data_IF_919457348719
#
_entry.id   IF_919457348719
#
_cell.length_a   1.000
_cell.length_b   1.000
_cell.length_c   1.000
_cell.angle_alpha   90.00
_cell.angle_beta   90.00
_cell.angle_gamma   90.00
#
_symmetry.space_group_name_H-M   'P 1'
#
loop_
_entity.id
_entity.type
_entity.pdbx_description
1 polymer ?
#
# COMPACT_ATOMS: atom_id res chain seq x y z
N UNK A 1 15.50 -0.98 5.48
CA UNK A 1 16.79 -1.15 6.08
C UNK A 1 17.94 -0.83 5.83
N UNK A 2 17.88 0.62 4.75
CA UNK A 2 18.99 0.80 4.45
C UNK A 2 19.94 2.16 5.03
N UNK A 3 19.10 2.65 5.83
CA UNK A 3 19.93 2.78 6.87
C UNK A 3 20.59 2.57 8.10
N UNK A 4 20.88 1.55 7.82
CA UNK A 4 21.35 0.36 8.34
C UNK A 4 23.30 0.81 7.99
N UNK A 5 23.14 1.27 6.74
CA UNK A 5 24.54 1.67 5.74
C UNK A 5 25.31 3.20 5.81
N UNK A 6 24.80 3.50 6.74
CA UNK A 6 25.31 5.42 7.02
C UNK A 6 26.44 5.15 7.97
N UNK A 7 27.36 5.52 7.31
CA UNK A 7 29.10 5.49 7.93
C UNK A 7 29.45 5.15 8.93
N UNK A 8 30.06 3.99 9.16
CA UNK A 8 30.70 3.80 10.19
C UNK A 8 31.84 4.80 10.80
N UNK A 9 31.75 5.98 10.25
CA UNK A 9 32.43 7.10 11.38
C UNK A 9 31.50 7.78 12.49
N UNK A 10 32.55 6.78 13.44
CA UNK A 10 32.02 7.47 14.90
C UNK A 10 32.49 8.95 15.78
N UNK A 11 33.45 9.04 14.89
CA UNK A 11 34.38 10.39 14.85
C UNK A 11 33.13 11.62 14.68
N UNK A 12 32.36 12.01 14.11
CA UNK A 12 31.87 12.83 13.43
C UNK A 12 30.25 12.40 13.77
N UNK A 13 29.72 14.07 14.39
CA UNK A 13 28.10 14.34 15.11
C UNK A 13 26.95 13.77 13.71
N UNK A 14 26.31 12.73 13.48
CA UNK A 14 25.17 12.48 12.77
C UNK A 14 24.26 13.05 12.92
N UNK A 15 23.25 14.19 12.63
CA UNK A 15 21.99 14.50 12.40
C UNK A 15 21.14 14.67 11.30
N UNK A 16 19.72 14.04 12.12
CA UNK A 16 18.63 13.96 10.72
C UNK A 16 18.25 14.65 10.72
N UNK A 17 17.81 16.09 10.10
CA UNK A 17 17.09 16.97 10.63
C UNK A 17 15.36 17.11 10.29
N UNK A 18 15.42 15.96 8.99
CA UNK A 18 14.14 16.27 8.37
C UNK A 18 13.39 14.63 8.22
N UNK A 19 13.34 14.05 9.06
CA UNK A 19 13.26 12.26 9.06
C UNK A 19 10.91 12.43 9.31
N UNK A 20 10.54 11.25 8.32
CA UNK A 20 9.54 11.01 8.44
C UNK A 20 8.24 11.45 7.60
N UNK A 21 8.70 12.18 6.99
CA UNK A 21 7.78 13.34 5.79
C UNK A 21 6.31 12.01 4.88
N UNK A 22 5.95 11.87 5.76
CA UNK A 22 4.70 10.85 5.28
C UNK A 22 3.29 11.56 5.50
N UNK A 23 3.02 12.83 4.14
CA UNK A 23 1.56 13.26 3.75
C UNK A 23 0.66 12.17 4.18
N UNK A 24 -0.50 12.90 4.70
CA UNK A 24 -2.00 12.91 4.78
C UNK A 24 -2.87 13.51 5.27
N UNK A 25 -4.04 13.22 4.93
CA UNK A 25 -4.60 14.23 5.15
C UNK A 25 -4.76 14.66 6.78
N UNK A 26 -5.27 15.69 7.27
CA UNK A 26 -5.61 16.07 8.86
C UNK A 26 -6.84 15.71 9.24
N UNK A 27 -6.92 15.49 10.23
CA UNK A 27 -8.59 15.04 10.88
C UNK A 27 -9.73 15.56 10.67
N UNK A 28 -9.96 16.03 9.06
CA UNK A 28 -11.08 16.71 8.92
C UNK A 28 -12.28 16.87 9.90
N UNK A 29 -13.04 16.21 9.89
CA UNK A 29 -14.29 16.21 10.69
C UNK A 29 -13.56 16.71 12.84
N UNK A 30 -12.72 16.42 12.80
CA UNK A 30 -12.34 17.01 13.85
C UNK A 30 -11.91 19.14 13.70
N UNK A 31 -11.71 18.74 13.24
CA UNK A 31 -11.17 20.27 12.47
C UNK A 31 -12.33 21.12 12.23
N UNK A 32 -13.16 20.21 11.49
CA UNK A 32 -14.73 20.91 11.41
C UNK A 32 -15.72 21.13 12.27
N UNK A 33 -15.56 20.11 13.10
CA UNK A 33 -16.80 19.72 14.55
C UNK A 33 -15.87 21.18 15.44
N UNK A 34 -14.65 21.53 15.43
CA UNK A 34 -13.67 22.88 15.87
C UNK A 34 -14.71 24.20 15.23
N UNK A 35 -14.46 24.29 14.17
CA UNK A 35 -14.92 25.53 13.51
C UNK A 35 -16.47 25.81 13.10
N UNK A 36 -17.38 24.98 13.72
CA UNK A 36 -18.36 24.90 13.82
C UNK A 36 -18.78 25.49 15.56
N UNK A 37 -18.32 24.87 16.18
CA UNK A 37 -18.46 24.95 17.48
C UNK A 37 -17.81 26.46 18.00
N UNK A 38 -17.05 26.61 17.37
CA UNK A 38 -16.01 28.24 17.95
C UNK A 38 -17.37 29.42 16.70
N UNK A 39 -17.84 29.04 16.04
CA UNK A 39 -18.78 29.80 15.17
C UNK A 39 -17.90 30.60 13.71
N UNK A 40 -16.44 30.26 13.55
CA UNK A 40 -15.85 31.38 13.52
C UNK A 40 -15.75 30.79 11.73
N UNK A 41 -16.58 30.55 10.96
CA UNK A 41 -17.04 30.11 9.50
C UNK A 41 -16.76 30.73 8.66
N UNK A 42 -16.57 31.82 8.54
CA UNK A 42 -16.46 32.98 7.66
C UNK A 42 -14.81 33.60 7.36
N UNK A 43 -13.86 32.89 7.51
CA UNK A 43 -12.86 32.93 7.22
C UNK A 43 -12.14 31.92 6.36
N UNK A 44 -11.49 32.32 5.00
CA UNK A 44 -10.35 31.70 3.74
C UNK A 44 -10.42 29.94 4.37
N UNK A 45 -9.61 29.88 5.24
CA UNK A 45 -9.08 28.61 6.11
C UNK A 45 -10.25 27.71 6.44
N UNK A 46 -10.87 28.33 7.11
CA UNK A 46 -12.47 27.83 7.64
C UNK A 46 -12.95 26.90 6.72
N UNK A 47 -13.59 28.29 5.75
CA UNK A 47 -14.42 27.54 4.75
C UNK A 47 -14.01 26.50 3.84
N UNK A 48 -12.30 26.61 3.12
CA UNK A 48 -11.61 25.93 3.14
C UNK A 48 -11.58 24.45 3.63
N UNK A 49 -11.58 24.30 4.84
CA UNK A 49 -12.03 22.88 5.81
C UNK A 49 -13.22 22.55 5.44
N UNK A 50 -14.28 23.02 5.88
CA UNK A 50 -15.28 22.67 6.05
C UNK A 50 -15.67 21.98 4.23
N UNK A 51 -15.77 23.16 3.37
CA UNK A 51 -15.32 22.26 1.76
C UNK A 51 -14.77 20.99 1.58
N UNK A 52 -13.68 20.80 2.37
CA UNK A 52 -12.51 19.68 1.97
C UNK A 52 -13.44 18.43 3.01
N UNK A 53 -13.95 18.73 4.09
CA UNK A 53 -14.76 17.69 4.71
C UNK A 53 -16.17 17.51 4.03
N UNK A 54 -16.87 18.56 3.60
CA UNK A 54 -17.65 17.73 2.45
C UNK A 54 -17.74 17.21 1.48
N UNK A 55 -16.59 17.48 0.78
CA UNK A 55 -16.16 16.26 -0.45
C UNK A 55 -15.54 14.95 0.03
N UNK A 56 -15.39 15.09 0.91
CA UNK A 56 -14.32 13.49 1.89
C UNK A 56 -16.01 12.69 2.72
N UNK A 57 -16.99 13.77 2.69
CA UNK A 57 -18.26 12.94 3.24
C UNK A 57 -19.71 12.86 2.65
N UNK A 58 -19.50 13.33 1.25
CA UNK A 58 -20.16 13.23 0.39
C UNK A 58 -19.60 12.01 -0.78
N UNK A 59 -18.20 11.68 -0.63
CA UNK A 59 -18.09 10.63 -1.66
C UNK A 59 -18.04 9.65 -0.82
N UNK A 60 -18.06 9.58 0.79
CA UNK A 60 -17.79 8.44 1.52
C UNK A 60 -19.58 7.74 1.31
N UNK A 61 -20.61 8.73 1.63
CA UNK A 61 -22.13 8.72 1.24
C UNK A 61 -22.28 8.12 -0.28
N UNK A 62 -21.83 8.49 -0.95
CA UNK A 62 -22.08 8.10 -2.35
C UNK A 62 -21.69 7.56 -3.04
N UNK A 63 -20.67 6.58 -2.95
CA UNK A 63 -19.70 6.03 -3.49
C UNK A 63 -19.65 4.78 -2.69
N UNK A 64 -20.49 4.04 -1.78
CA UNK A 64 -20.77 3.08 -1.28
C UNK A 64 -19.73 2.70 -0.44
N UNK A 65 -19.30 3.82 0.27
CA UNK A 65 -18.12 3.52 1.08
C UNK A 65 -18.41 3.75 2.62
N UNK A 66 -19.94 3.73 3.18
CA UNK A 66 -19.54 4.54 4.51
C UNK A 66 -20.12 3.29 5.79
N UNK A 67 -19.80 1.78 4.72
CA UNK A 67 -19.62 0.43 5.71
C UNK A 67 -18.33 0.29 5.88
N UNK A 68 -17.40 0.79 5.22
CA UNK A 68 -15.91 0.31 5.52
C UNK A 68 -15.34 1.80 6.45
N UNK A 69 -15.98 3.08 6.24
CA UNK A 69 -15.96 4.03 6.66
C UNK A 69 -16.57 4.92 7.10
N UNK A 70 -17.33 4.54 8.31
CA UNK A 70 -18.44 4.76 9.09
C UNK A 70 -19.05 7.07 9.10
N UNK A 71 -17.72 7.22 8.99
CA UNK A 71 -17.38 8.74 8.96
C UNK A 71 -16.32 9.45 8.35
N UNK A 72 -16.03 10.67 8.06
CA UNK A 72 -14.52 11.15 7.70
C UNK A 72 -14.07 10.84 8.34
N UNK A 73 -14.00 11.01 9.79
CA UNK A 73 -12.77 10.98 10.58
C UNK A 73 -12.27 9.22 10.58
N UNK A 74 -13.27 8.18 10.54
CA UNK A 74 -12.93 6.67 10.16
C UNK A 74 -11.22 6.57 9.37
N UNK A 75 -11.92 7.34 8.19
CA UNK A 75 -10.94 7.28 6.95
C UNK A 75 -9.50 8.34 7.44
N UNK A 76 -10.11 9.64 7.79
CA UNK A 76 -8.33 10.08 8.25
C UNK A 76 -7.57 9.98 9.21
N UNK A 77 -8.28 9.33 10.10
CA UNK A 77 -7.35 8.43 11.13
C UNK A 77 -6.61 7.13 10.31
N UNK A 78 -7.32 6.38 9.73
CA UNK A 78 -6.70 4.89 8.94
C UNK A 78 -5.55 5.91 8.19
N UNK A 79 -5.58 6.73 7.92
CA UNK A 79 -4.53 7.29 6.76
C UNK A 79 -3.68 8.01 7.68
N UNK A 80 -3.82 8.13 8.80
CA UNK A 80 -2.79 8.99 9.73
C UNK A 80 -2.29 8.08 10.52
N UNK A 81 -2.98 6.76 10.71
CA UNK A 81 -2.43 5.11 11.02
C UNK A 81 -0.79 4.93 10.06
N UNK A 82 -1.17 4.90 8.82
CA UNK A 82 -0.55 4.61 8.06
C UNK A 82 0.83 5.47 8.06
N UNK A 83 0.61 7.06 8.31
CA UNK A 83 1.56 7.73 8.42
C UNK A 83 2.56 7.29 9.73
N UNK A 84 1.82 7.27 10.29
CA UNK A 84 2.46 6.98 11.98
C UNK A 84 3.21 5.33 11.88
N UNK A 85 3.07 4.25 11.32
CA UNK A 85 3.76 3.49 11.05
C UNK A 85 4.82 3.41 10.41
N UNK A 86 5.21 4.22 9.10
CA UNK A 86 6.07 4.40 8.14
C UNK A 86 6.97 5.16 8.89
N UNK A 87 6.81 6.40 9.60
CA UNK A 87 7.15 7.80 10.67
C UNK A 87 8.36 6.46 11.81
N UNK A 88 7.36 5.59 12.68
CA UNK A 88 8.01 4.61 13.33
C UNK A 88 9.03 3.92 12.59
N UNK A 89 8.89 2.70 11.07
CA UNK A 89 9.87 2.02 11.05
C UNK A 89 11.15 3.52 10.45
N UNK A 90 10.99 4.66 10.10
CA UNK A 90 12.25 4.86 9.94
C UNK A 90 12.89 5.68 11.17
N UNK A 91 12.26 6.17 12.13
CA UNK A 91 12.72 6.24 13.49
C UNK A 91 13.75 4.99 14.35
N UNK A 92 12.87 3.62 13.30
CA UNK A 92 13.37 2.21 14.54
C UNK A 92 14.55 2.02 13.37
N UNK A 93 14.38 1.92 12.03
CA UNK A 93 15.64 2.39 11.50
C UNK A 93 17.29 3.26 12.14
N UNK A 94 16.43 4.58 11.98
CA UNK A 94 17.97 5.08 12.86
C UNK A 94 18.25 4.42 14.24
N UNK A 95 17.54 4.23 15.04
CA UNK A 95 17.59 3.69 16.43
C UNK A 95 18.87 2.49 16.14
N UNK A 96 18.31 1.14 15.63
CA UNK A 96 19.28 0.29 15.02
C UNK A 96 20.51 0.34 14.39
N UNK A 97 20.54 1.74 13.73
CA UNK A 97 21.98 1.44 12.86
C UNK A 97 22.95 2.17 13.60
N UNK A 98 22.89 2.45 14.74
CA UNK A 98 24.07 2.96 15.88
C UNK A 98 24.94 3.85 15.20
N UNK A 99 24.28 5.07 14.64
CA UNK A 99 25.13 5.87 14.07
C UNK A 99 24.63 7.13 13.72
N UNK A 100 23.53 7.19 14.59
CA UNK A 100 23.04 8.85 14.30
C UNK A 100 22.76 9.00 15.90
N UNK A 101 23.47 10.34 16.08
CA UNK A 101 23.37 11.00 17.42
C UNK A 101 22.43 11.39 17.92
N UNK A 102 21.72 12.17 16.50
CA UNK A 102 20.52 13.14 16.79
C UNK A 102 19.57 12.83 15.72
N UNK A 103 18.58 13.00 15.54
CA UNK A 103 17.40 13.24 14.91
C UNK A 103 15.78 14.03 14.88
N UNK A 104 15.48 15.06 14.03
CA UNK A 104 14.05 15.18 14.25
C UNK A 104 12.91 14.49 13.30
N UNK A 105 11.92 15.02 13.82
CA UNK A 105 11.02 14.16 12.98
C UNK A 105 10.58 15.23 11.67
N UNK A 106 9.89 15.36 10.77
CA UNK A 106 10.05 16.20 9.94
C UNK A 106 8.48 16.64 10.67
N UNK A 107 7.99 18.12 10.82
CA UNK A 107 6.81 18.53 10.88
C UNK A 107 6.34 17.77 11.93
N UNK A 108 6.31 18.50 13.53
CA UNK A 108 5.41 18.18 14.63
C UNK A 108 3.76 18.35 14.31
N UNK A 109 3.67 19.20 13.31
CA UNK A 109 2.65 19.90 12.86
C UNK A 109 2.37 19.92 11.22
N UNK A 110 1.27 19.61 10.35
CA UNK A 110 0.87 19.60 9.33
C UNK A 110 0.09 20.79 9.13
N UNK A 111 0.79 21.56 8.31
CA UNK A 111 0.25 23.06 7.57
C UNK A 111 -0.36 22.51 5.73
N UNK A 112 -1.82 23.48 6.08
CA UNK A 112 -2.68 23.14 5.26
C UNK A 112 -1.41 23.56 3.69
N UNK A 113 -0.86 24.29 3.30
CA UNK A 113 -0.13 25.06 2.64
C UNK A 113 0.88 24.23 2.02
N UNK A 114 1.41 23.64 2.82
CA UNK A 114 2.84 23.05 2.48
C UNK A 114 3.53 21.66 3.39
N UNK A 115 2.88 21.41 4.49
CA UNK A 115 2.98 20.38 5.39
C UNK A 115 2.57 19.95 5.80
N UNK A 116 2.04 18.05 4.87
CA UNK A 116 1.41 17.19 5.16
C UNK A 116 1.51 15.85 6.52
N UNK A 117 3.06 16.09 6.90
CA UNK A 117 3.83 14.99 7.10
C UNK A 117 3.36 14.80 8.96
N UNK A 118 2.99 16.08 9.88
CA UNK A 118 3.05 16.16 10.84
C UNK A 118 2.29 15.17 11.70
N UNK A 119 3.03 15.15 12.89
CA UNK A 119 1.83 14.22 13.78
C UNK A 119 0.70 14.60 14.26
N UNK A 120 0.52 15.83 14.34
CA UNK A 120 -0.53 16.67 14.54
C UNK A 120 -0.97 17.04 13.57
N UNK A 121 -2.23 17.33 13.04
CA UNK A 121 -2.64 18.48 12.47
C UNK A 121 -2.94 20.17 12.85
N UNK A 122 -2.67 20.88 12.22
CA UNK A 122 -2.40 22.28 12.96
C UNK A 122 -4.14 22.47 13.91
N UNK A 123 -4.89 21.76 13.91
CA UNK A 123 -5.94 22.11 15.19
C UNK A 123 -5.27 20.95 16.59
N UNK A 124 -3.93 20.49 16.38
CA UNK A 124 -3.47 20.07 17.34
C UNK A 124 -3.85 18.84 17.65
N UNK A 125 -4.95 18.43 16.66
CA UNK A 125 -5.50 16.57 16.89
C UNK A 125 -4.30 15.61 16.58
N UNK A 126 -4.16 14.91 17.13
CA UNK A 126 -3.50 13.23 17.00
C UNK A 126 -3.79 12.98 15.48
N UNK A 127 -2.90 12.77 13.98
CA UNK A 127 -3.87 12.17 12.82
C UNK A 127 -4.31 10.64 13.10
N UNK A 128 -3.01 9.94 13.78
CA UNK A 128 -3.42 8.50 14.37
C UNK A 128 -3.31 8.26 15.92
N UNK A 129 -3.26 6.74 15.49
CA UNK A 129 -2.62 6.17 16.97
C UNK A 129 -1.70 6.12 17.16
N UNK A 130 -1.68 7.55 18.58
CA UNK A 130 0.06 7.52 18.99
C UNK A 130 0.76 6.72 19.22
N UNK A 131 0.07 5.32 19.71
CA UNK A 131 0.81 4.08 20.31
C UNK A 131 1.79 3.41 19.25
N UNK A 132 1.14 3.43 18.09
CA UNK A 132 1.65 3.31 16.31
C UNK A 132 3.18 3.60 16.09
N UNK A 133 3.28 5.30 17.03
CA UNK A 133 4.45 5.65 16.67
C UNK A 133 5.44 5.33 17.83
N UNK A 134 4.90 5.94 19.08
CA UNK A 134 5.32 5.62 20.63
C UNK A 134 6.04 4.67 20.61
N UNK A 135 5.82 3.68 20.01
CA UNK A 135 6.43 1.93 20.29
C UNK A 135 7.56 1.88 19.89
N UNK A 136 8.14 2.77 18.87
CA UNK A 136 9.43 2.86 18.12
C UNK A 136 10.20 4.10 18.80
N UNK A 137 9.73 4.67 19.59
CA UNK A 137 10.33 5.75 20.48
C UNK A 137 10.83 5.02 22.25
N UNK A 138 10.26 4.30 22.42
CA UNK A 138 10.64 3.45 23.52
C UNK A 138 12.39 3.50 23.78
N UNK A 139 12.75 3.83 25.24
CA UNK A 139 14.34 3.73 25.21
C UNK A 139 15.07 1.91 25.36
N UNK A 140 13.77 1.05 25.67
CA UNK A 140 14.51 -0.58 25.32
C UNK A 140 13.29 -1.46 24.51
N UNK A 141 13.37 -2.02 23.71
CA UNK A 141 12.67 -2.65 22.73
C UNK A 141 13.81 -3.63 21.91
N UNK A 142 12.74 -4.86 21.22
CA UNK A 142 13.27 -5.51 20.15
C UNK A 142 13.03 -4.91 18.42
N UNK A 143 13.56 -4.63 17.94
CA UNK A 143 13.06 -4.68 16.14
C UNK A 143 13.62 -5.73 15.49
N UNK A 144 12.17 -6.04 15.45
CA UNK A 144 11.88 -7.29 14.08
C UNK A 144 11.87 -7.20 12.83
N UNK A 145 13.10 -7.63 11.96
CA UNK A 145 13.10 -6.84 10.26
C UNK A 145 12.71 -8.01 10.14
N UNK A 146 11.74 -7.87 8.65
CA UNK A 146 11.60 -8.94 8.13
C UNK A 146 11.74 -8.33 6.71
N UNK A 147 12.70 -9.19 6.15
CA UNK A 147 13.05 -8.86 4.32
C UNK A 147 11.91 -8.44 3.75
N UNK A 148 10.55 -9.69 3.59
CA UNK A 148 9.22 -9.03 3.28
C UNK A 148 8.59 -8.93 4.26
N UNK A 149 7.43 -8.10 3.89
CA UNK A 149 6.37 -8.34 4.67
C UNK A 149 5.12 -8.94 4.26
N UNK A 150 5.02 -8.87 2.71
CA UNK A 150 4.28 -9.58 1.90
C UNK A 150 5.07 -10.73 1.04
N UNK A 151 3.98 -11.96 1.12
CA UNK A 151 4.70 -13.40 0.68
C UNK A 151 3.77 -14.14 -0.42
N UNK A 152 3.75 -14.85 -0.88
CA UNK A 152 2.72 -15.63 -1.10
C UNK A 152 3.04 -16.94 -0.28
N UNK A 153 1.88 -17.80 -0.66
CA UNK A 153 1.59 -19.07 0.59
C UNK A 153 2.84 -19.93 0.13
N UNK A 154 3.45 -20.66 0.99
CA UNK A 154 4.54 -21.88 0.04
C UNK A 154 5.77 -20.95 0.86
N UNK A 155 5.86 -19.98 0.60
CA UNK A 155 7.26 -18.76 0.61
C UNK A 155 7.88 -19.12 1.74
N UNK A 156 9.43 -18.91 2.17
CA UNK A 156 9.81 -18.61 3.24
C UNK A 156 10.19 -17.26 3.54
N UNK A 157 10.15 -16.65 4.83
CA UNK A 157 10.06 -15.81 5.32
C UNK A 157 10.82 -15.69 6.27
N UNK A 158 11.90 -14.29 5.77
CA UNK A 158 13.39 -14.42 6.73
C UNK A 158 13.15 -13.03 7.41
N UNK A 159 13.75 -13.27 8.76
CA UNK A 159 13.82 -12.14 10.09
C UNK A 159 14.93 -11.84 10.74
N UNK A 160 15.46 -10.81 10.94
CA UNK A 160 16.81 -10.27 11.45
C UNK A 160 16.28 -9.76 12.87
N UNK A 161 16.86 -9.78 13.56
CA UNK A 161 16.69 -9.16 14.99
C UNK A 161 17.22 -8.30 15.90
N UNK A 162 17.00 -7.10 16.12
CA UNK A 162 17.80 -6.03 16.93
C UNK A 162 17.77 -5.52 18.16
N UNK A 163 18.66 -5.23 18.69
CA UNK A 163 18.04 -4.10 20.21
C UNK A 163 18.27 -3.17 19.80
N UNK A 164 17.23 -2.57 20.50
CA UNK A 164 17.57 -0.56 20.74
C UNK A 164 17.66 -0.55 22.28
N UNK A 165 18.51 -0.48 22.85
CA UNK A 165 18.97 -0.45 24.19
C UNK A 165 19.62 1.28 24.87
N UNK A 166 18.96 1.84 24.86
CA UNK A 166 19.39 3.10 25.80
C UNK A 166 18.98 2.90 27.12
N UNK A 167 18.90 1.60 27.40
CA UNK A 167 18.84 1.43 28.92
C UNK A 167 19.83 1.08 29.68
N UNK A 168 21.00 0.60 29.01
CA UNK A 168 22.51 0.23 29.31
C UNK A 168 22.22 -1.41 30.22
N UNK A 169 21.13 -2.18 29.61
CA UNK A 169 21.42 -3.73 29.39
C UNK A 169 22.34 -4.35 28.95
N UNK A 170 23.31 -4.87 29.34
CA UNK A 170 24.43 -5.78 29.27
C UNK A 170 24.54 -7.40 29.49
N UNK A 171 25.60 -8.01 28.56
CA UNK A 171 25.72 -9.55 29.05
C UNK A 171 25.23 -10.35 28.41
N UNK A 172 25.03 -12.04 28.92
CA UNK A 172 24.47 -13.17 28.04
C UNK A 172 22.87 -12.86 28.49
N UNK A 173 21.83 -13.16 27.75
CA UNK A 173 20.83 -12.85 27.81
C UNK A 173 20.16 -14.22 27.01
N UNK A 174 19.33 -14.79 26.83
CA UNK A 174 18.47 -15.69 25.76
C UNK A 174 17.31 -14.71 24.77
N UNK A 175 17.58 -14.86 24.08
CA UNK A 175 16.52 -14.34 22.63
C UNK A 175 15.67 -15.64 22.13
N UNK A 176 14.48 -15.38 22.21
CA UNK A 176 13.52 -16.08 22.12
C UNK A 176 12.38 -15.65 21.27
N UNK A 177 12.50 -16.43 20.03
CA UNK A 177 11.48 -15.85 18.78
C UNK A 177 9.79 -16.96 18.29
N UNK A 178 8.62 -16.35 18.24
CA UNK A 178 8.01 -17.48 17.86
C UNK A 178 6.97 -16.66 16.61
N UNK A 179 6.75 -17.46 15.61
CA UNK A 179 5.77 -17.08 14.60
C UNK A 179 4.33 -17.91 14.69
N UNK A 180 3.07 -16.99 14.99
CA UNK A 180 2.07 -17.18 14.89
C UNK A 180 1.33 -17.14 13.70
N UNK A 181 0.04 -17.75 13.46
CA UNK A 181 -0.97 -17.59 12.09
C UNK A 181 -2.06 -16.44 13.06
N UNK A 182 -2.81 -16.29 11.89
CA UNK A 182 -3.97 -15.83 12.62
C UNK A 182 -4.99 -16.04 13.83
N UNK A 183 -4.55 -17.39 13.69
CA UNK A 183 -5.85 -17.91 15.13
C UNK A 183 -4.92 -18.63 15.88
N UNK A 184 -3.78 -18.16 15.83
CA UNK A 184 -2.51 -18.04 17.16
C UNK A 184 -1.86 -19.42 17.31
N UNK A 185 -2.11 -19.84 16.06
CA UNK A 185 -1.17 -21.56 16.08
C UNK A 185 0.02 -21.00 15.83
N UNK A 186 1.43 -21.88 16.57
CA UNK A 186 2.66 -21.75 16.28
C UNK A 186 3.30 -22.36 15.40
N UNK A 187 3.32 -21.98 14.12
CA UNK A 187 4.07 -22.22 13.39
C UNK A 187 5.68 -21.98 13.21
N UNK A 188 6.28 -21.58 13.99
CA UNK A 188 7.75 -22.08 14.34
C UNK A 188 8.07 -21.47 15.57
N UNK A 189 8.78 -22.01 16.58
CA UNK A 189 9.48 -21.04 17.61
C UNK A 189 11.08 -21.35 17.41
N UNK A 190 11.85 -20.26 18.01
CA UNK A 190 13.61 -20.57 17.91
C UNK A 190 13.73 -19.87 19.85
N UNK A 191 15.06 -20.57 19.91
CA UNK A 191 15.61 -19.88 20.72
C UNK A 191 17.24 -19.96 20.68
N UNK A 192 17.82 -18.46 21.20
CA UNK A 192 19.13 -18.37 20.74
C UNK A 192 20.00 -18.16 22.08
N UNK A 193 21.14 -18.46 22.25
CA UNK A 193 22.06 -17.41 23.45
C UNK A 193 22.34 -15.90 22.77
N UNK A 194 22.56 -15.36 22.97
CA UNK A 194 22.74 -14.05 22.66
C UNK A 194 23.44 -13.43 23.60
N UNK A 195 24.70 -12.16 23.54
CA UNK A 195 25.10 -11.53 24.03
C UNK A 195 24.90 -9.69 23.69
N UNK A 196 24.11 -9.17 24.53
CA UNK A 196 24.00 -7.95 24.26
C UNK A 196 25.30 -7.15 25.24
N UNK A 197 25.85 -5.98 23.71
CA UNK A 197 26.80 -5.32 24.63
C UNK A 197 26.72 -4.07 25.49
N UNK A 198 25.81 -3.61 24.93
CA UNK A 198 25.43 -2.14 25.98
C UNK A 198 26.18 -1.00 25.89
N UNK A 199 26.39 -0.15 26.56
CA UNK A 199 27.19 1.22 26.40
C UNK A 199 27.24 2.13 25.94
N UNK A 200 27.62 2.11 24.91
CA UNK A 200 28.09 2.99 23.81
C UNK A 200 26.94 2.71 22.50
N UNK A 201 26.76 1.10 22.34
CA UNK A 201 25.99 0.62 21.35
C UNK A 201 24.84 0.37 21.78
N UNK A 202 24.29 0.96 21.01
CA UNK A 202 22.61 1.09 21.92
C UNK A 202 21.76 0.89 20.45
N UNK A 203 22.21 0.44 19.34
CA UNK A 203 21.85 -0.46 18.34
C UNK A 203 22.68 -1.35 17.94
N UNK A 204 21.68 -3.17 17.84
CA UNK A 204 22.75 -4.21 18.04
C UNK A 204 21.96 -5.36 17.47
N UNK A 205 22.69 -5.67 16.15
CA UNK A 205 22.01 -7.11 15.27
C UNK A 205 22.18 -8.29 16.73
N UNK A 206 21.11 -8.86 17.01
CA UNK A 206 21.23 -10.23 17.83
C UNK A 206 21.25 -11.62 17.10
N UNK A 207 20.61 -11.50 15.91
CA UNK A 207 20.39 -12.29 15.12
C UNK A 207 19.92 -11.99 13.90
N UNK A 208 20.64 -12.56 12.99
CA UNK A 208 20.33 -12.65 11.44
C UNK A 208 19.81 -13.67 10.79
N UNK A 209 18.63 -14.05 9.82
CA UNK A 209 18.42 -14.45 8.56
C UNK A 209 17.48 -16.13 9.70
N UNK A 210 16.58 -15.70 10.94
CA UNK A 210 15.68 -16.83 10.88
C UNK A 210 14.67 -17.09 9.76
N UNK A 211 14.35 -18.23 9.61
CA UNK A 211 13.90 -18.96 8.47
C UNK A 211 12.44 -19.44 8.72
N UNK A 212 11.34 -19.12 8.28
CA UNK A 212 10.42 -19.76 8.69
C UNK A 212 9.19 -19.84 7.17
N UNK A 213 9.51 -21.32 6.92
CA UNK A 213 8.40 -21.84 5.53
C UNK A 213 6.60 -21.06 6.20
N UNK A 214 6.42 -20.57 4.99
CA UNK A 214 4.64 -20.02 5.72
C UNK A 214 3.59 -20.70 5.35
N UNK A 215 3.44 -21.58 6.15
CA UNK A 215 1.88 -22.99 5.19
C UNK A 215 0.79 -22.12 4.84
N UNK A 216 -0.16 -20.86 5.90
CA UNK A 216 -1.22 -20.60 5.49
C UNK A 216 -1.47 -18.76 4.82
N UNK A 217 -2.56 -18.72 4.45
CA UNK A 217 -2.22 -17.41 3.86
C UNK A 217 -3.51 -17.22 5.21
N UNK A 218 -3.07 -15.28 5.27
CA UNK A 218 -3.47 -13.84 5.70
C UNK A 218 -1.95 -13.60 6.35
N UNK A 219 -2.63 -12.98 7.60
CA UNK A 219 -1.34 -12.48 8.84
C UNK A 219 -1.08 -13.69 9.57
N UNK A 220 0.39 -13.26 9.56
CA UNK A 220 1.21 -14.09 10.49
C UNK A 220 2.21 -13.28 11.77
N UNK A 221 1.94 -13.21 12.31
CA UNK A 221 2.52 -12.49 14.08
C UNK A 221 3.98 -13.30 14.07
N UNK A 222 4.96 -12.60 14.47
CA UNK A 222 6.67 -12.89 14.45
C UNK A 222 6.78 -12.07 16.07
N UNK A 223 6.97 -12.70 17.08
CA UNK A 223 7.06 -12.36 18.52
C UNK A 223 8.31 -12.40 18.96
N UNK A 224 9.31 -11.42 19.25
CA UNK A 224 10.63 -11.53 20.01
C UNK A 224 10.39 -11.31 21.20
N UNK A 225 11.06 -11.53 22.48
CA UNK A 225 11.35 -11.74 23.50
C UNK A 225 12.84 -11.85 24.08
N UNK A 226 13.40 -11.07 24.90
CA UNK A 226 14.44 -11.08 25.50
C UNK A 226 14.85 -11.29 26.50
N UNK A 227 15.53 -12.79 27.18
CA UNK A 227 15.46 -12.46 29.03
C UNK A 227 16.65 -12.65 29.33
N UNK A 228 16.90 -11.81 30.74
CA UNK A 228 18.39 -12.11 31.05
C UNK A 228 17.58 -12.39 32.72
N UNK A 229 18.34 -13.10 33.67
CA UNK A 229 17.94 -14.04 34.96
C UNK A 229 16.26 -14.49 35.09
N UNK A 230 16.14 -14.92 33.94
CA UNK A 230 14.94 -15.80 33.97
C UNK A 230 13.59 -14.57 33.79
N UNK A 231 13.80 -13.44 33.77
CA UNK A 231 13.02 -12.32 33.36
C UNK A 231 12.89 -11.89 32.05
N UNK A 232 11.53 -11.37 31.36
CA UNK A 232 11.97 -10.47 30.22
C UNK A 232 12.05 -9.14 30.23
N UNK A 233 13.06 -8.81 29.60
CA UNK A 233 13.66 -7.81 29.48
C UNK A 233 13.71 -6.38 28.57
N UNK A 234 13.35 -7.35 27.26
CA UNK A 234 12.91 -6.54 26.26
C UNK A 234 11.68 -7.44 25.60
N UNK A 235 11.18 -6.65 24.35
CA UNK A 235 10.09 -7.26 23.88
C UNK A 235 9.75 -6.42 22.45
N UNK A 236 9.53 -7.34 20.84
CA UNK A 236 9.57 -6.78 20.09
C UNK A 236 8.50 -7.34 18.94
N UNK A 237 7.40 -7.11 18.16
CA UNK A 237 7.08 -7.70 16.96
C UNK A 237 6.69 -6.98 15.69
N UNK A 238 6.47 -7.76 14.97
CA UNK A 238 6.36 -7.66 13.69
C UNK A 238 5.22 -8.53 12.90
N UNK A 239 4.50 -7.84 11.56
CA UNK A 239 3.90 -8.90 10.93
C UNK A 239 3.99 -9.20 9.64
N UNK A 240 3.95 -10.33 8.60
CA UNK A 240 3.77 -10.48 7.75
C UNK A 240 2.11 -10.84 6.66
N UNK A 241 1.93 -10.88 5.43
CA UNK A 241 0.78 -11.06 4.73
C UNK A 241 1.08 -11.52 4.15
N UNK A 242 0.61 -13.57 4.16
CA UNK A 242 0.26 -14.38 2.91
C UNK A 242 -0.43 -14.63 2.28
N UNK A 243 -0.47 -14.21 0.73
CA UNK A 243 -1.07 -14.17 -0.16
C UNK A 243 -1.31 -16.05 -0.72
N UNK A 244 -2.59 -16.06 -0.49
CA UNK A 244 -2.70 -17.50 -1.03
C UNK A 244 -3.29 -17.52 -2.61
N UNK A 245 -2.08 -17.55 -3.55
CA UNK A 245 -2.29 -17.22 -5.28
C UNK A 245 -3.01 -18.88 -5.66
N UNK A 246 -4.59 -18.19 -6.37
CA UNK A 246 -5.51 -18.62 -6.50
C UNK A 246 -6.03 -18.37 -7.91
N UNK A 247 -5.92 -19.00 -9.15
CA UNK A 247 -6.73 -18.66 -10.37
C UNK A 247 -8.29 -19.90 -10.53
N UNK A 248 -8.42 -20.32 -9.47
CA UNK A 248 -9.62 -21.38 -9.82
C UNK A 248 -10.85 -20.20 -9.47
N UNK A 249 -11.66 -20.57 -10.65
CA UNK A 249 -13.36 -20.61 -10.82
C UNK A 249 -13.01 -19.05 -11.73
N UNK A 250 -11.88 -18.80 -12.63
CA UNK A 250 -11.72 -18.04 -13.58
C UNK A 250 -12.21 -18.76 -15.19
N UNK A 251 -13.42 -19.04 -15.61
CA UNK A 251 -14.40 -19.55 -16.24
C UNK A 251 -14.31 -19.10 -17.64
N UNK A 252 -14.26 -19.77 -18.97
CA UNK A 252 -14.45 -19.17 -20.15
C UNK A 252 -12.54 -18.98 -20.58
N UNK A 253 -12.92 -18.12 -22.11
CA UNK A 253 -12.07 -17.82 -22.72
C UNK A 253 -11.57 -16.24 -22.33
N UNK A 254 -10.03 -15.88 -22.54
CA UNK A 254 -9.68 -14.39 -21.76
C UNK A 254 -9.34 -13.88 -23.12
N UNK A 255 -9.82 -13.08 -23.91
CA UNK A 255 -9.46 -11.97 -25.03
C UNK A 255 -8.51 -11.38 -24.07
N UNK A 256 -7.38 -10.87 -24.59
CA UNK A 256 -5.63 -10.23 -24.07
C UNK A 256 -5.27 -9.12 -25.23
N UNK A 257 -4.96 -8.03 -25.03
CA UNK A 257 -5.12 -6.53 -25.75
C UNK A 257 -3.44 -6.08 -25.31
N UNK A 258 -3.03 -6.72 -25.31
CA UNK A 258 -1.25 -6.71 -24.65
C UNK A 258 -0.14 -6.17 -25.70
N UNK A 259 0.42 -5.15 -26.46
CA UNK A 259 1.26 -5.19 -26.83
C UNK A 259 2.77 -6.05 -26.33
N UNK A 260 2.28 -5.41 -24.73
CA UNK A 260 3.77 -6.16 -23.96
C UNK A 260 4.07 -7.60 -24.28
N UNK A 261 2.99 -8.60 -23.91
CA UNK A 261 2.84 -10.10 -24.27
C UNK A 261 2.85 -9.91 -22.65
N UNK A 262 3.04 -9.21 -21.75
CA UNK A 262 3.11 -9.72 -19.71
C UNK A 262 1.67 -9.99 -19.53
N UNK A 263 0.75 -9.80 -19.65
CA UNK A 263 -0.44 -10.29 -19.31
C UNK A 263 -1.16 -11.74 -20.01
N UNK A 264 -0.79 -11.92 -21.26
CA UNK A 264 -1.27 -12.73 -21.81
C UNK A 264 0.29 -13.89 -21.01
N UNK A 265 1.36 -13.76 -21.31
CA UNK A 265 2.28 -14.85 -20.58
C UNK A 265 2.26 -15.15 -18.98
N UNK A 266 1.50 -14.28 -18.29
CA UNK A 266 1.46 -14.10 -16.72
C UNK A 266 0.02 -15.25 -16.69
N UNK A 267 -1.01 -14.85 -17.68
CA UNK A 267 -2.26 -15.72 -17.64
C UNK A 267 -2.14 -17.31 -17.54
N UNK A 268 -1.70 -17.56 -19.07
CA UNK A 268 -1.20 -18.54 -19.61
C UNK A 268 -0.09 -19.17 -18.23
N UNK A 269 0.59 -19.08 -17.60
CA UNK A 269 1.15 -19.28 -16.76
C UNK A 269 0.30 -19.86 -15.51
N UNK A 270 -0.56 -18.75 -14.90
CA UNK A 270 -1.48 -19.39 -14.00
C UNK A 270 -2.70 -20.31 -14.36
N UNK A 271 -2.39 -20.95 -15.68
CA UNK A 271 -3.52 -21.94 -16.35
C UNK A 271 -5.20 -21.07 -17.21
N UNK A 272 -5.45 -19.90 -16.92
CA UNK A 272 -5.94 -19.25 -17.45
C UNK A 272 -5.93 -19.96 -19.08
N UNK A 273 -6.99 -19.63 -19.91
CA UNK A 273 -7.27 -19.94 -21.22
C UNK A 273 -7.22 -18.40 -21.87
N UNK A 274 -6.06 -17.94 -22.52
CA UNK A 274 -5.96 -17.20 -23.42
C UNK A 274 -6.58 -16.72 -24.96
N UNK A 275 -6.71 -16.13 -25.43
CA UNK A 275 -6.65 -15.56 -26.59
C UNK A 275 -5.97 -14.39 -26.78
N UNK A 276 -5.30 -13.90 -28.18
CA UNK A 276 -4.64 -12.65 -28.41
C UNK A 276 -5.79 -11.94 -28.93
N UNK A 277 -6.21 -10.61 -28.84
CA UNK A 277 -7.15 -9.55 -29.68
C UNK A 277 -6.46 -8.67 -30.27
N UNK A 278 -7.34 -8.89 -31.27
CA UNK A 278 -6.42 -8.08 -32.58
C UNK A 278 -7.20 -7.36 -32.98
N UNK A 279 -8.27 -7.54 -33.76
CA UNK A 279 -9.55 -6.51 -33.97
C UNK A 279 -10.83 -7.49 -33.84
N UNK A 280 -12.01 -6.24 -34.47
CA UNK A 280 -13.17 -6.87 -34.63
C UNK A 280 -13.87 -7.50 -33.18
N UNK A 281 -14.82 -8.09 -33.36
CA UNK A 281 -15.80 -8.47 -32.38
C UNK A 281 -14.85 -9.05 -31.42
N UNK A 282 -14.28 -9.39 -29.93
CA UNK A 282 -13.50 -10.41 -29.45
C UNK A 282 -14.82 -11.77 -28.96
N UNK A 283 -13.87 -12.70 -29.52
CA UNK A 283 -14.02 -14.52 -29.28
C UNK A 283 -14.09 -15.01 -28.11
N UNK A 284 -14.10 -14.33 -27.20
CA UNK A 284 -14.12 -14.53 -25.56
C UNK A 284 -15.22 -14.26 -24.90
N UNK A 285 -15.36 -15.23 -23.47
CA UNK A 285 -15.82 -14.65 -22.61
C UNK A 285 -15.72 -13.32 -21.76
N UNK A 286 -14.26 -13.09 -21.48
CA UNK A 286 -14.20 -11.59 -20.65
C UNK A 286 -12.76 -11.43 -21.72
N UNK A 287 -12.60 -10.05 -21.60
CA UNK A 287 -11.56 -8.90 -21.92
C UNK A 287 -10.45 -8.59 -21.08
N UNK A 288 -9.51 -8.74 -21.34
CA UNK A 288 -8.61 -7.67 -20.51
C UNK A 288 -7.40 -6.66 -21.37
N UNK A 289 -7.42 -5.54 -20.89
CA UNK A 289 -6.56 -4.52 -21.97
C UNK A 289 -5.79 -3.98 -20.78
N UNK A 290 -4.35 -4.30 -21.86
CA UNK A 290 -2.65 -3.83 -20.95
C UNK A 290 -2.41 -2.83 -21.56
N UNK A 291 -1.42 -2.84 -22.29
CA UNK A 291 -0.27 -1.88 -22.79
C UNK A 291 -0.71 -1.97 -24.62
N UNK A 292 -2.34 -1.54 -24.91
CA UNK A 292 -3.06 -1.55 -25.90
C UNK A 292 -3.80 0.40 -26.07
N UNK A 293 -3.20 0.92 -26.83
CA UNK A 293 -3.99 2.13 -27.16
C UNK A 293 -5.69 1.45 -28.08
N UNK A 294 -6.60 2.68 -27.57
CA UNK A 294 -7.96 2.28 -28.10
C UNK A 294 -7.70 2.33 -29.69
N UNK A 295 -7.20 3.84 -29.75
CA UNK A 295 -7.16 4.43 -31.16
C UNK A 295 -6.22 3.94 -32.32
N UNK A 296 -5.33 2.43 -31.59
CA UNK A 296 -4.51 1.95 -32.33
C UNK A 296 -5.80 0.97 -33.54
N UNK A 297 -6.98 0.88 -33.69
CA UNK A 297 -7.36 0.11 -34.34
C UNK A 297 -8.92 0.53 -35.06
N UNK A 298 -8.57 1.80 -35.25
CA UNK A 298 -9.66 2.45 -36.07
C UNK A 298 -11.13 2.17 -35.48
N UNK A 299 -11.86 2.20 -36.03
CA UNK A 299 -13.43 1.52 -35.31
C UNK A 299 -13.05 0.20 -34.43
N UNK A 300 -12.24 -0.43 -34.46
CA UNK A 300 -12.09 -1.59 -33.55
C UNK A 300 -12.87 -1.58 -32.47
N UNK A 301 -12.59 -0.08 -31.32
CA UNK A 301 -13.20 -0.18 -30.25
C UNK A 301 -14.63 -0.17 -30.08
N UNK A 302 -15.64 0.04 -31.04
CA UNK A 302 -17.15 0.00 -31.46
C UNK A 302 -17.11 -1.58 -31.08
N UNK A 303 -16.68 -2.42 -31.58
CA UNK A 303 -16.55 -4.13 -32.20
C UNK A 303 -16.76 -3.91 -30.35
N UNK A 304 -15.13 -3.64 -29.46
CA UNK A 304 -15.40 -4.17 -28.29
C UNK A 304 -16.36 -3.33 -27.35
N UNK A 305 -17.01 -2.48 -27.49
CA UNK A 305 -18.51 -1.84 -27.04
C UNK A 305 -19.70 -2.38 -27.16
N UNK A 306 -19.62 -2.74 -28.44
CA UNK A 306 -20.76 -3.39 -28.72
C UNK A 306 -21.06 -5.31 -28.10
N UNK A 307 -19.66 -5.54 -28.33
CA UNK A 307 -19.60 -6.90 -27.20
C UNK A 307 -19.87 -6.96 -25.92
N UNK A 308 -19.34 -5.54 -25.43
CA UNK A 308 -19.52 -5.42 -23.75
C UNK A 308 -21.27 -5.51 -23.63
N UNK A 309 -21.81 -4.12 -24.68
CA UNK A 309 -22.97 -4.18 -24.47
C UNK A 309 -24.03 -5.51 -24.92
N UNK A 310 -23.16 -6.40 -25.06
CA UNK A 310 -24.07 -7.70 -24.78
C UNK A 310 -24.09 -8.90 -24.23
N UNK A 311 -23.59 -8.32 -22.89
CA UNK A 311 -23.47 -8.86 -21.57
C UNK A 311 -22.46 -9.14 -21.19
N UNK A 312 -20.94 -8.66 -21.79
CA UNK A 312 -19.63 -9.36 -21.41
C UNK A 312 -19.17 -8.26 -20.37
N UNK A 313 -17.81 -8.79 -19.71
CA UNK A 313 -16.41 -7.97 -18.87
C UNK A 313 -15.77 -7.52 -20.04
N UNK A 314 -15.47 -6.42 -19.68
CA UNK A 314 -13.76 -5.95 -20.22
C UNK A 314 -13.76 -5.51 -19.25
N UNK A 315 -12.00 -5.85 -19.32
CA UNK A 315 -10.89 -5.20 -17.99
C UNK A 315 -10.02 -4.74 -18.09
N UNK A 316 -9.63 -2.87 -17.62
CA UNK A 316 -8.75 -2.49 -18.18
C UNK A 316 -7.87 -2.55 -17.39
N UNK A 317 -6.56 -2.55 -17.27
CA UNK A 317 -5.67 -2.48 -16.15
C UNK A 317 -3.88 -1.52 -16.72
N UNK A 318 -4.22 -0.84 -17.73
CA UNK A 318 -3.21 -0.03 -18.54
C UNK A 318 -4.26 1.07 -19.48
N UNK A 319 -3.27 2.23 -19.50
CA UNK A 319 -4.06 2.79 -20.15
C UNK A 319 -5.43 3.90 -19.73
N UNK A 320 -5.58 3.68 -18.64
CA UNK A 320 -6.85 3.99 -17.83
C UNK A 320 -7.31 5.12 -18.53
N UNK A 321 -6.39 6.37 -18.25
CA UNK A 321 -7.06 7.71 -19.26
C UNK A 321 -7.63 7.88 -20.38
N UNK A 322 -7.21 7.06 -21.03
CA UNK A 322 -7.35 7.20 -22.75
C UNK A 322 -8.85 6.21 -23.17
N UNK A 323 -8.40 5.64 -22.21
CA UNK A 323 -9.68 4.60 -22.16
C UNK A 323 -10.81 5.22 -21.74
N UNK A 324 -10.55 6.16 -20.49
CA UNK A 324 -11.87 6.60 -19.89
C UNK A 324 -11.91 8.19 -20.35
N UNK A 325 -11.39 8.98 -21.46
CA UNK A 325 -11.63 9.45 -22.38
C UNK A 325 -12.49 9.08 -23.76
N UNK A 326 -12.09 8.26 -24.03
CA UNK A 326 -12.83 7.38 -24.78
C UNK A 326 -14.60 6.74 -24.79
N UNK A 327 -14.32 6.56 -23.22
CA UNK A 327 -15.56 6.00 -22.52
C UNK A 327 -16.40 6.80 -22.33
N UNK A 328 -16.18 8.33 -22.37
CA UNK A 328 -16.31 9.45 -22.11
C UNK A 328 -16.92 9.88 -23.26
N UNK A 329 -16.22 9.94 -24.30
CA UNK A 329 -16.93 10.45 -25.99
C UNK A 329 -17.67 9.63 -26.22
N UNK A 330 -17.89 8.74 -26.12
CA UNK A 330 -19.20 7.52 -26.30
C UNK A 330 -20.05 7.73 -25.23
N UNK A 331 -20.29 8.28 -24.50
CA UNK A 331 -21.22 8.28 -22.84
C UNK A 331 -21.50 7.44 -22.21
N UNK A 332 -20.40 6.65 -22.36
CA UNK A 332 -20.52 5.20 -21.21
C UNK A 332 -20.37 5.58 -19.93
N UNK A 333 -19.28 6.72 -19.64
CA UNK A 333 -19.54 6.94 -18.08
C UNK A 333 -18.98 8.62 -18.11
N UNK A 334 -19.20 9.53 -17.28
CA UNK A 334 -18.58 10.91 -16.91
C UNK A 334 -17.58 10.25 -16.71
N UNK A 335 -16.70 11.49 -16.65
CA UNK A 335 -14.64 11.82 -16.58
C UNK A 335 -14.87 13.10 -16.91
N UNK A 336 -13.99 13.46 -16.12
CA UNK A 336 -13.82 14.87 -15.93
C UNK A 336 -12.13 15.07 -15.43
N UNK A 337 -11.40 14.07 -16.40
CA UNK A 337 -9.59 14.08 -16.04
C UNK A 337 -9.25 13.25 -14.79
N UNK A 338 -7.70 13.39 -15.04
CA UNK A 338 -6.93 12.97 -13.86
C UNK A 338 -6.57 13.58 -12.83
N UNK A 339 -6.10 12.95 -11.88
CA UNK A 339 -5.19 13.65 -11.22
C UNK A 339 -4.08 12.57 -10.66
N UNK A 340 -2.85 13.14 -11.31
CA UNK A 340 -1.30 12.60 -10.44
C UNK A 340 -1.39 12.87 -8.59
N UNK A 341 -1.49 11.89 -8.18
CA UNK A 341 -1.61 11.78 -6.60
C UNK A 341 -0.45 12.53 -6.16
N UNK A 342 1.04 12.88 -6.79
CA UNK A 342 2.02 13.36 -6.19
C UNK A 342 3.31 11.84 -5.71
N UNK A 343 3.79 12.57 -4.51
CA UNK A 343 4.71 11.78 -3.77
C UNK A 343 3.80 11.21 -2.50
N UNK A 344 3.36 10.48 -3.35
CA UNK A 344 2.36 9.41 -2.02
C UNK A 344 3.57 8.46 -1.31
N UNK A 345 4.43 8.77 0.43
CA UNK A 345 4.97 7.96 0.27
C UNK A 345 3.96 6.46 0.84
N UNK A 346 4.75 5.09 0.22
CA UNK A 346 4.08 3.96 0.35
C UNK A 346 2.23 4.11 0.70
N UNK A 347 1.83 4.57 -0.24
CA UNK A 347 0.28 3.96 -0.25
C UNK A 347 -0.76 4.39 0.68
N UNK A 348 -0.63 5.52 1.39
CA UNK A 348 -1.56 5.93 2.27
C UNK A 348 -2.16 6.80 1.92
N UNK A 349 -2.57 6.99 0.84
CA UNK A 349 -3.65 7.85 0.03
C UNK A 349 -4.83 6.91 -0.84
N UNK A 350 -4.30 5.68 -0.93
CA UNK A 350 -5.56 4.51 -1.39
C UNK A 350 -6.34 3.73 -0.11
N UNK A 351 -7.46 3.61 -0.46
CA UNK A 351 -8.55 2.48 0.58
C UNK A 351 -9.57 2.29 -0.35
N UNK A 352 -10.17 1.16 0.47
CA UNK A 352 -10.60 0.33 -0.65
C UNK A 352 -11.85 -0.26 0.35
N UNK A 353 -13.03 -0.57 -0.19
CA UNK A 353 -13.99 -1.57 0.39
C UNK A 353 -14.01 -2.62 0.11
N UNK A 354 -14.99 -3.52 1.06
CA UNK A 354 -15.50 -5.27 0.62
C UNK A 354 -16.37 -5.29 -0.29
N UNK A 355 -15.54 -6.17 -1.10
CA UNK A 355 -16.41 -6.48 -2.71
C UNK A 355 -15.60 -7.92 -2.85
N UNK A 356 -16.05 -8.95 -4.08
CA UNK A 356 -15.44 -9.99 -4.23
C UNK A 356 -14.17 -10.06 -5.04
N UNK A 357 -13.83 -8.81 -5.42
CA UNK A 357 -12.10 -8.95 -6.11
C UNK A 357 -11.48 -8.28 -5.18
N UNK A 358 -11.39 -8.34 -3.62
CA UNK A 358 -10.53 -8.35 -2.52
C UNK A 358 -10.90 -9.96 -2.25
N UNK A 359 -11.41 -10.85 -2.77
CA UNK A 359 -11.48 -11.86 -1.83
C UNK A 359 -9.97 -12.72 -1.67
N UNK A 360 -9.66 -13.05 -0.17
CA UNK A 360 -8.38 -13.23 0.61
C UNK A 360 -7.27 -12.37 0.23
N UNK A 361 -8.01 -10.97 0.29
CA UNK A 361 -7.03 -9.47 0.26
C UNK A 361 -7.60 -8.23 1.65
N UNK A 362 -6.63 -7.88 1.98
CA UNK A 362 -7.44 -7.13 2.85
C UNK A 362 -8.29 -5.89 2.40
N UNK A 363 -9.25 -5.49 2.84
CA UNK A 363 -10.32 -4.80 2.96
C UNK A 363 -10.99 -3.94 3.82
N UNK A 364 -12.01 -2.51 3.41
CA UNK A 364 -12.46 -2.03 4.49
C UNK A 364 -11.73 -1.18 5.06
N UNK A 365 -10.09 -0.84 4.10
CA UNK A 365 -8.86 -0.36 4.83
C UNK A 365 -8.26 0.96 4.01
N UNK A 366 -7.73 1.52 4.50
CA UNK A 366 -6.54 2.87 3.84
C UNK A 366 -5.56 1.57 3.39
N UNK A 367 -4.71 1.91 2.32
CA UNK A 367 -3.81 0.88 1.50
C UNK A 367 -2.72 1.37 2.70
N UNK A 368 -1.92 0.24 3.10
CA UNK A 368 -0.73 0.11 3.42
C UNK A 368 0.15 -0.57 3.38
N UNK A 369 1.32 -1.62 3.98
CA UNK A 369 2.58 -2.06 3.89
C UNK A 369 1.38 -3.50 2.88
N UNK A 370 0.68 -3.91 3.33
CA UNK A 370 0.13 -4.93 2.27
C UNK A 370 0.11 -4.20 0.99
N UNK A 371 -0.58 -3.53 1.04
CA UNK A 371 -0.70 -2.81 -1.01
C UNK A 371 0.78 -1.91 -1.36
N UNK A 372 1.79 -2.11 -0.32
CA UNK A 372 3.07 -1.35 -1.16
C UNK A 372 3.41 -1.74 -2.36
N UNK A 373 2.98 -3.11 -3.36
CA UNK A 373 3.01 -3.18 -4.31
C UNK A 373 2.58 -1.88 -5.35
N UNK A 374 1.42 -1.28 -4.88
CA UNK A 374 1.02 0.20 -5.30
C UNK A 374 0.97 1.06 -5.54
N UNK A 375 2.01 1.45 -4.30
CA UNK A 375 3.02 2.16 -3.73
C UNK A 375 4.19 2.86 -3.87
N UNK A 376 4.97 2.03 -4.66
CA UNK A 376 6.58 2.01 -4.83
C UNK A 376 6.61 2.96 -5.66
N UNK A 377 7.60 3.53 -5.79
CA UNK A 377 8.15 5.29 -6.42
C UNK A 377 7.84 5.09 -7.90
N UNK A 378 8.38 3.94 -8.81
CA UNK A 378 8.17 3.45 -9.81
C UNK A 378 6.92 3.29 -10.45
N UNK A 379 5.70 3.57 -9.60
CA UNK A 379 4.03 2.73 -9.79
C UNK A 379 3.29 4.30 -10.47
N UNK A 380 2.08 3.80 -11.27
CA UNK A 380 1.49 5.37 -11.60
C UNK A 380 0.90 5.18 -10.30
N UNK A 381 0.41 6.72 -9.94
CA UNK A 381 -0.14 6.95 -8.90
C UNK A 381 -1.24 8.61 -9.38
N UNK A 382 -2.85 7.80 -10.09
CA UNK A 382 -3.36 8.54 -11.06
C UNK A 382 -4.67 7.87 -10.05
N UNK A 383 -5.51 9.12 -9.66
CA UNK A 383 -6.98 9.25 -9.68
C UNK A 383 -7.49 9.76 -10.75
N UNK A 384 -8.87 9.09 -11.17
CA UNK A 384 -9.75 9.49 -11.82
C UNK A 384 -10.89 10.01 -11.08
N UNK A 385 -11.48 11.86 -11.99
CA UNK A 385 -12.67 12.35 -11.53
C UNK A 385 -13.95 11.98 -11.41
N UNK A 386 -14.82 12.18 -10.85
CA UNK A 386 -15.97 11.72 -11.06
C UNK A 386 -16.97 10.94 -11.83
N UNK A 387 -16.12 9.85 -11.52
CA UNK A 387 -16.57 8.20 -12.27
C UNK A 387 -17.56 8.55 -11.89
N UNK A 388 -18.47 7.49 -12.91
CA UNK A 388 -20.13 7.05 -13.09
C UNK A 388 -19.69 5.41 -12.62
N UNK A 389 -20.42 5.21 -12.11
CA UNK A 389 -20.39 3.62 -11.81
C UNK A 389 -20.17 3.35 -10.35
N UNK A 390 -20.34 1.89 -9.85
CA UNK A 390 -19.32 1.40 -8.42
C UNK A 390 -18.02 1.65 -8.24
N UNK A 391 -17.66 2.85 -7.10
CA UNK A 391 -16.21 2.42 -6.40
C UNK A 391 -16.14 1.71 -6.00
N UNK A 392 -14.88 1.06 -6.61
CA UNK A 392 -14.56 -0.06 -5.43
C UNK A 392 -12.73 0.39 -4.72
N UNK A 393 -12.27 0.90 -5.57
CA UNK A 393 -11.05 1.75 -4.41
C UNK A 393 -10.71 3.20 -4.69
N UNK A 394 -11.20 4.27 -4.17
CA UNK A 394 -10.89 5.18 -3.66
C UNK A 394 -9.38 5.75 -3.76
N UNK A 395 -9.01 7.28 -3.94
CA UNK A 395 -7.70 7.83 -3.54
C UNK A 395 -7.86 9.35 -3.31
N UNK A 396 -7.31 9.48 -2.25
CA UNK A 396 -6.67 11.04 -2.36
C UNK A 396 -5.51 11.69 -2.54
N UNK A 397 -5.46 13.38 -2.87
CA UNK A 397 -4.07 13.63 -2.56
C UNK A 397 -4.16 15.00 -1.51
N UNK A 398 -2.74 14.57 -0.36
CA UNK A 398 -2.93 14.95 0.86
C UNK A 398 -3.33 16.57 0.63
N UNK A 399 -3.16 17.00 -0.42
CA UNK A 399 -3.14 18.59 -0.77
C UNK A 399 -4.88 19.28 -1.35
N UNK A 400 -5.84 17.97 -1.50
CA UNK A 400 -6.67 18.20 -2.40
C UNK A 400 -8.05 18.61 -1.60
N UNK A 401 -9.00 18.84 -2.05
CA UNK A 401 -10.45 18.62 -1.48
C UNK A 401 -11.23 17.89 -2.62
N UNK A 402 -10.65 17.12 -3.34
CA UNK A 402 -11.13 16.18 -4.08
C UNK A 402 -10.98 14.71 -3.69
N UNK A 403 -11.70 13.83 -3.85
CA UNK A 403 -11.80 12.36 -4.01
C UNK A 403 -11.86 11.96 -5.13
N UNK A 404 -10.90 10.91 -6.18
CA UNK A 404 -10.92 10.30 -6.88
C UNK A 404 -11.04 8.69 -6.72
N UNK A 405 -11.52 8.35 -8.30
CA UNK A 405 -11.22 6.54 -8.49
C UNK A 405 -9.89 6.05 -8.67
N UNK A 406 -9.72 5.25 -8.10
CA UNK A 406 -8.40 4.22 -8.26
C UNK A 406 -8.96 2.95 -9.30
N UNK A 407 -10.19 2.33 -9.12
CA UNK A 407 -10.50 1.21 -9.12
C UNK A 407 -12.09 0.87 -8.99
N UNK A 408 -13.05 0.96 -10.56
CA UNK A 408 -14.34 1.16 -10.64
C UNK A 408 -15.11 0.34 -11.50
N UNK A 409 -15.81 -0.11 -11.45
CA UNK A 409 -17.03 -0.73 -11.85
C UNK A 409 -18.13 -0.44 -12.60
N UNK A 410 -18.08 0.06 -14.24
CA UNK A 410 -19.43 0.85 -14.78
C UNK A 410 -20.13 -0.21 -15.61
N UNK A 411 -21.45 0.06 -15.30
CA UNK A 411 -22.12 -0.82 -15.85
C UNK A 411 -22.66 -0.09 -17.80
N UNK A 412 -22.30 -0.96 -18.66
CA UNK A 412 -22.36 -0.79 -20.08
C UNK A 412 -23.28 -1.76 -21.00
N UNK A 413 -24.74 -1.42 -21.24
CA UNK A 413 -25.94 -1.95 -21.53
C UNK A 413 -25.91 -3.03 -20.73
N UNK A 414 -25.92 -4.56 -21.74
CA UNK A 414 -25.88 -5.81 -20.15
C UNK A 414 -24.71 -6.24 -20.13
N UNK A 415 -23.58 -5.72 -20.35
CA UNK A 415 -22.86 -5.95 -19.42
C UNK A 415 -21.50 -5.01 -18.53
N UNK A 416 -20.31 -5.11 -18.74
CA UNK A 416 -19.60 -4.43 -17.44
C UNK A 416 -17.94 -3.85 -17.88
N UNK A 417 -17.64 -2.47 -17.08
CA UNK A 417 -16.57 -2.46 -17.36
C UNK A 417 -15.91 -1.97 -16.05
N UNK A 418 -14.47 -2.81 -15.67
CA UNK A 418 -13.65 -2.57 -14.54
C UNK A 418 -12.41 -1.70 -14.74
N UNK A 419 -12.04 -0.79 -14.23
CA UNK A 419 -11.15 0.01 -14.81
C UNK A 419 -10.52 0.44 -13.65
N UNK A 420 -8.64 0.10 -13.77
CA UNK A 420 -8.25 0.60 -13.10
C UNK A 420 -6.82 1.61 -13.18
N UNK A 421 -6.63 2.33 -12.06
CA UNK A 421 -5.52 3.20 -12.35
C UNK A 421 -4.24 2.72 -11.59
N UNK A 422 -4.68 1.48 -10.72
CA UNK A 422 -3.72 0.76 -9.76
C UNK A 422 -2.87 0.00 -10.82
N UNK A 423 -1.31 0.31 -10.47
CA UNK A 423 0.05 -0.50 -11.54
C UNK A 423 -0.39 -1.88 -11.83
N UNK A 424 -1.11 -2.45 -11.73
CA UNK A 424 -1.33 -3.91 -11.58
C UNK A 424 -0.27 -4.55 -13.65
N UNK A 425 -0.08 -4.06 -14.06
CA UNK A 425 0.75 -4.39 -15.15
C UNK A 425 2.50 -4.63 -14.35
N UNK A 426 2.71 -3.56 -13.75
CA UNK A 426 3.71 -3.29 -13.32
C UNK A 426 4.39 -4.75 -12.05
N UNK A 427 3.08 -5.11 -11.22
CA UNK A 427 3.22 -6.37 -10.89
C UNK A 427 3.71 -7.83 -11.19
N UNK A 428 3.14 -7.49 -12.23
CA UNK A 428 3.52 -8.89 -13.56
C UNK A 428 4.47 -9.30 -13.90
N UNK A 429 5.66 -7.98 -14.29
CA UNK A 429 6.84 -8.08 -14.64
C UNK A 429 7.60 -8.52 -13.54
N UNK A 430 9.01 -9.36 -13.64
CA UNK A 430 10.08 -10.00 -13.17
C UNK A 430 10.71 -8.97 -12.28
N UNK A 431 11.84 -9.76 -11.59
CA UNK A 431 12.67 -8.73 -10.91
C UNK A 431 13.46 -7.56 -11.66
N UNK A 432 13.50 -7.78 -12.86
CA UNK A 432 14.64 -7.16 -13.97
C UNK A 432 14.04 -5.38 -13.88
N UNK A 433 12.45 -5.65 -13.49
CA UNK A 433 11.64 -4.17 -14.15
C UNK A 433 12.19 -3.20 -13.02
N UNK A 434 12.65 -3.67 -11.93
CA UNK A 434 13.21 -3.22 -10.19
C UNK A 434 14.29 -2.71 -10.58
N UNK A 435 15.06 -3.29 -11.25
CA UNK A 435 17.14 -3.26 -10.67
C UNK A 435 17.38 -2.03 -11.79
N UNK A 436 16.89 -1.25 -11.93
CA UNK A 436 17.05 0.15 -13.05
C UNK A 436 17.34 0.93 -11.70
N UNK A 437 19.00 0.76 -11.28
CA UNK A 437 19.39 2.08 -10.72
C UNK A 437 18.68 3.51 -10.94
N UNK A 438 17.98 4.07 -10.52
CA UNK A 438 18.16 5.33 -10.57
C UNK A 438 19.51 6.09 -9.95
N UNK A 439 20.21 6.49 -10.55
CA UNK A 439 21.17 7.20 -10.61
C UNK A 439 20.88 8.60 -10.13
N UNK A 440 20.89 8.66 -8.59
CA UNK A 440 20.58 10.04 -7.88
C UNK A 440 21.42 10.54 -7.19
N UNK A 441 22.99 10.84 -7.68
CA UNK A 441 24.09 11.52 -6.39
C UNK A 441 24.07 10.57 -5.14
N UNK A 442 24.97 9.25 -5.24
CA UNK A 442 25.09 8.83 -4.25
C UNK A 442 23.93 8.94 -2.50
N UNK A 443 23.31 9.75 -2.87
CA UNK A 443 22.08 9.67 -1.53
C UNK A 443 21.12 8.73 -1.59
N UNK A 444 21.12 8.08 -3.01
CA UNK A 444 19.46 7.21 -3.90
C UNK A 444 19.63 6.25 -3.87
N UNK A 445 20.82 5.85 -3.24
CA UNK A 445 21.57 4.09 -3.68
C UNK A 445 20.53 2.88 -2.40
N UNK A 446 20.68 3.62 -1.37
CA UNK A 446 19.97 3.49 -0.21
C UNK A 446 18.36 3.00 -0.46
N UNK A 447 18.12 3.97 -0.34
CA UNK A 447 16.43 3.98 -0.68
C UNK A 447 15.94 3.25 -1.80
N UNK A 448 17.01 3.17 -3.18
CA UNK A 448 16.65 2.34 -4.11
C UNK A 448 16.73 0.93 -3.74
N UNK A 449 17.51 0.29 -2.59
CA UNK A 449 17.74 -0.91 -2.54
C UNK A 449 17.14 -1.12 -1.83
N UNK A 450 16.16 -0.04 -0.97
CA UNK A 450 15.10 -0.63 0.42
C UNK A 450 13.58 -0.71 -0.67
N UNK A 451 13.39 -0.43 -1.59
CA UNK A 451 12.49 -0.34 -2.83
C UNK A 451 12.85 -1.82 -3.79
N UNK A 452 13.96 -1.92 -3.97
CA UNK A 452 13.99 -3.30 -4.53
C UNK A 452 13.94 -4.32 -4.23
N UNK A 453 14.66 -4.70 -3.41
CA UNK A 453 14.75 -6.50 -2.42
C UNK A 453 13.53 -6.74 -1.77
N UNK A 454 11.86 -5.60 -1.54
CA UNK A 454 11.18 -5.97 -0.73
C UNK A 454 10.03 -6.54 -1.90
N UNK A 455 10.21 -5.63 -2.88
CA UNK A 455 8.84 -5.22 -3.74
C UNK A 455 8.27 -6.40 -4.63
N UNK A 456 9.14 -7.66 -5.11
CA UNK A 456 9.29 -8.74 -5.94
C UNK A 456 7.99 -9.92 -5.42
N UNK A 457 7.95 -9.61 -4.08
CA UNK A 457 7.40 -10.75 -3.42
C UNK A 457 6.29 -9.86 -2.59
N UNK A 458 5.99 -8.54 -2.57
CA UNK A 458 4.70 -7.86 -2.00
C UNK A 458 3.26 -7.41 -3.65
N UNK A 459 4.32 -7.69 -5.14
CA UNK A 459 3.53 -8.26 -5.76
C UNK A 459 2.60 -8.99 -5.96
N UNK A 460 2.55 -9.99 -5.11
CA UNK A 460 1.83 -11.22 -5.14
C UNK A 460 -0.05 -10.61 -4.40
N UNK A 461 -0.10 -9.33 -4.21
CA UNK A 461 -1.37 -8.98 -3.84
C UNK A 461 -2.06 -8.44 -5.24
N UNK A 462 -1.06 -7.07 -6.14
CA UNK A 462 -1.76 -6.80 -6.99
C UNK A 462 -1.81 -8.28 -8.02
N UNK A 463 -0.76 -9.14 -8.47
CA UNK A 463 -1.09 -10.24 -9.03
C UNK A 463 -2.29 -11.40 -8.77
N UNK A 464 -2.54 -11.54 -7.17
CA UNK A 464 -3.87 -11.84 -6.63
C UNK A 464 -5.19 -10.51 -6.84
N UNK A 465 -4.88 -9.42 -6.88
CA UNK A 465 -6.49 -8.71 -7.44
C UNK A 465 -6.64 -8.68 -8.21
N UNK A 466 -5.51 -8.86 -9.81
CA UNK A 466 -5.59 -9.11 -11.19
C UNK A 466 -6.76 -10.87 -11.43
N UNK A 467 -5.90 -11.56 -10.93
CA UNK A 467 -7.01 -12.73 -10.77
C UNK A 467 -8.41 -12.87 -9.91
N UNK A 468 -8.73 -12.11 -9.20
CA UNK A 468 -9.80 -11.76 -8.91
C UNK A 468 -11.00 -11.20 -9.38
N UNK A 469 -10.39 -9.84 -10.09
CA UNK A 469 -11.06 -9.23 -11.23
C UNK A 469 -11.61 -10.59 -12.33
N UNK A 470 -10.90 -11.00 -13.00
CA UNK A 470 -10.72 -12.11 -13.79
C UNK A 470 -12.25 -13.03 -13.53
N UNK A 471 -11.67 -13.61 -12.22
CA UNK A 471 -12.97 -14.26 -11.39
C UNK A 471 -14.33 -14.00 -11.85
N UNK A 472 -13.93 -12.66 -10.93
CA UNK A 472 -15.37 -11.71 -11.04
C UNK A 472 -16.03 -11.82 -11.88
N UNK A 473 -14.90 -11.00 -12.90
CA UNK A 473 -15.63 -10.77 -14.34
C UNK A 473 -16.28 -12.07 -15.28
N UNK A 474 -15.36 -13.29 -14.91
CA UNK A 474 -16.23 -14.70 -15.51
C UNK A 474 -17.31 -15.18 -15.27
N UNK A 475 -17.44 -14.67 -13.86
CA UNK A 475 -18.99 -15.05 -12.96
C UNK A 475 -20.04 -14.54 -12.96
N UNK A 476 -20.14 -13.08 -13.47
CA UNK A 476 -21.19 -12.38 -13.95
C UNK A 476 -21.34 -12.45 -15.04
N UNK A 477 -22.14 -12.95 -15.92
CA UNK A 477 -22.46 -13.40 -17.31
C UNK A 477 -23.91 -13.23 -16.76
N UNK A 478 -24.41 -12.51 -18.01
CA UNK A 478 -25.85 -12.05 -17.53
C UNK A 478 -26.77 -12.56 -18.80
#
# INVERSE_FOLDING_TARGET
NDYLRFSDNKGEIVYWGEEGAIGTPPRLQLIRDEILRSGRTNNWEAADYLAWYDAYDNFLRTRGFSKAFPCVDSLTRQMGNVAYYYQGRVMENVHISNTVDAYAINGWESMKLENHSGVVDNYRNLKGDAQLIARYNRPLYLSVKLTHKVLAVGDTMTTDVYIVNRKDIHGPAMLQLTARDAQGKVLSRMKKRVKVSGGVVYGENLMTGWKVRIPCAGYVSIEAQLQQHGRTVATGDDKIYAVAMNATGIDGVCAVADTTGVLAAYLDAQGVKTVNYHRGRPQADLMIVGAFEPTQFGSGYSDILEWVYSGHTLVIVDNPMRWADLLCDKEVMDYRGEKALGRSWYGGNFFCRSHPIFEGLPTDCVFNWEYQCFAAYNRRRIGLRDMSGEVLVGCVSDHRKEVYSALSEIPAGRGRILITTLDIPACLKGTEAYTKKVDLDGMNESMNTFNTQGMNKADAVGRQLLLNMLRYASQHKQ
#
